data_IF_479747805933
#
_entry.id   IF_479747805933
#
_cell.length_a   1.000
_cell.length_b   1.000
_cell.length_c   1.000
_cell.angle_alpha   90.00
_cell.angle_beta   90.00
_cell.angle_gamma   90.00
#
_symmetry.space_group_name_H-M   'P 1'
#
loop_
_entity.id
_entity.type
_entity.pdbx_description
1 polymer ?
#
# COMPACT_ATOMS: atom_id res chain seq x y z
N UNK A 1 25.31 -4.94 -70.98
CA UNK A 1 25.79 -5.32 -69.70
C UNK A 1 26.39 -4.51 -68.17
N UNK A 2 24.99 -3.88 -68.22
CA UNK A 2 25.36 -2.57 -66.88
C UNK A 2 24.09 -3.22 -65.63
N UNK A 3 23.16 -3.29 -66.20
CA UNK A 3 21.83 -4.07 -65.36
C UNK A 3 22.38 -4.86 -64.06
N UNK A 4 23.68 -6.30 -64.26
CA UNK A 4 23.85 -6.48 -63.21
C UNK A 4 24.89 -6.24 -61.81
N UNK A 5 25.69 -5.22 -62.05
CA UNK A 5 25.96 -4.40 -61.17
C UNK A 5 25.02 -3.46 -60.62
N UNK A 6 24.08 -2.68 -61.70
CA UNK A 6 23.30 -1.51 -60.83
C UNK A 6 22.40 -2.80 -59.84
N UNK A 7 22.38 -3.62 -59.80
CA UNK A 7 20.97 -4.67 -59.01
C UNK A 7 21.97 -5.01 -57.75
N UNK A 8 23.42 -5.39 -57.75
CA UNK A 8 24.12 -5.61 -57.07
C UNK A 8 24.25 -4.42 -56.06
N UNK A 9 24.94 -3.46 -56.60
CA UNK A 9 24.75 -2.10 -55.98
C UNK A 9 23.57 -1.74 -54.84
N UNK A 10 22.21 -1.73 -55.36
CA UNK A 10 21.09 -1.41 -54.85
C UNK A 10 20.77 -2.39 -54.06
N UNK A 11 21.04 -4.10 -54.39
CA UNK A 11 20.85 -4.59 -52.99
C UNK A 11 22.04 -4.84 -51.79
N UNK A 12 23.40 -4.27 -51.81
CA UNK A 12 24.04 -3.93 -51.09
C UNK A 12 23.96 -2.44 -50.36
N UNK A 13 23.14 -1.42 -50.67
CA UNK A 13 22.67 -0.40 -49.99
C UNK A 13 21.23 0.04 -49.17
N UNK A 14 20.83 -1.65 -49.30
CA UNK A 14 19.26 -1.92 -48.57
C UNK A 14 19.37 -2.66 -47.65
N UNK A 15 21.01 -3.60 -47.29
CA UNK A 15 21.11 -4.43 -45.99
C UNK A 15 22.42 -3.93 -45.28
N UNK A 16 22.88 -2.45 -45.51
CA UNK A 16 23.39 -1.84 -45.72
C UNK A 16 22.48 -0.70 -44.00
N UNK A 17 21.14 -0.26 -44.52
CA UNK A 17 20.23 -0.02 -43.72
C UNK A 17 19.36 -0.30 -42.55
N UNK A 18 19.43 -1.88 -42.50
CA UNK A 18 18.95 -2.55 -41.94
C UNK A 18 19.83 -2.73 -40.35
N UNK A 19 19.92 -1.35 -39.59
CA UNK A 19 20.30 -0.96 -38.19
C UNK A 19 19.61 -1.49 -37.40
N UNK A 20 19.07 -2.62 -36.84
CA UNK A 20 18.03 -2.10 -35.84
C UNK A 20 17.68 -1.45 -34.91
N UNK A 21 16.65 -0.45 -35.56
CA UNK A 21 15.58 0.38 -34.50
C UNK A 21 15.23 0.15 -33.26
N UNK A 22 15.72 -1.03 -32.77
CA UNK A 22 15.35 -1.57 -31.59
C UNK A 22 15.86 -0.57 -30.11
N UNK A 23 16.98 -0.08 -30.47
CA UNK A 23 17.54 0.94 -29.44
C UNK A 23 16.65 1.84 -28.51
N UNK A 24 15.72 2.73 -29.12
CA UNK A 24 14.93 3.84 -28.96
C UNK A 24 13.51 3.00 -28.48
N UNK A 25 13.24 2.12 -28.99
CA UNK A 25 11.48 1.41 -28.34
C UNK A 25 11.80 1.37 -26.62
N UNK A 26 12.88 0.91 -26.33
CA UNK A 26 13.57 0.69 -23.97
C UNK A 26 12.74 1.94 -24.11
N UNK A 27 13.34 3.41 -24.49
CA UNK A 27 13.50 4.44 -23.87
C UNK A 27 11.69 4.93 -24.16
N UNK A 28 11.22 4.84 -25.27
CA UNK A 28 9.79 4.98 -25.39
C UNK A 28 8.80 4.49 -24.37
N UNK A 29 9.00 3.33 -23.88
CA UNK A 29 7.93 1.95 -23.43
C UNK A 29 8.41 2.19 -21.90
N UNK A 30 9.87 2.66 -21.93
CA UNK A 30 10.10 2.88 -20.27
C UNK A 30 10.33 4.00 -19.79
N UNK A 31 10.87 5.13 -20.64
CA UNK A 31 10.85 6.24 -20.61
C UNK A 31 9.24 7.37 -20.06
N UNK A 32 8.26 6.67 -20.45
CA UNK A 32 6.79 7.10 -20.29
C UNK A 32 5.71 6.88 -18.96
N UNK A 33 6.33 5.56 -19.11
CA UNK A 33 5.49 5.31 -17.39
C UNK A 33 6.15 5.48 -16.57
N UNK A 34 7.08 6.38 -16.03
CA UNK A 34 7.93 7.25 -15.15
C UNK A 34 7.14 7.16 -14.25
N UNK A 35 6.04 8.09 -14.00
CA UNK A 35 5.28 8.87 -13.49
C UNK A 35 3.40 8.04 -13.22
N UNK A 36 3.28 7.67 -12.29
CA UNK A 36 1.81 8.05 -11.11
C UNK A 36 1.14 6.50 -11.42
N UNK A 37 1.75 5.48 -11.29
CA UNK A 37 1.04 4.27 -10.93
C UNK A 37 2.29 3.38 -9.78
N UNK A 38 2.92 4.23 -8.81
CA UNK A 38 3.79 3.58 -7.86
C UNK A 38 2.45 3.21 -6.95
N UNK A 39 1.58 2.46 -7.05
CA UNK A 39 0.78 1.06 -5.84
C UNK A 39 0.65 2.22 -4.67
N UNK A 40 -0.56 2.64 -4.84
CA UNK A 40 -1.33 3.44 -3.65
C UNK A 40 -2.00 2.02 -3.48
N UNK A 41 -1.00 0.63 -3.08
CA UNK A 41 -1.67 -0.35 -2.29
C UNK A 41 -0.75 0.84 -0.81
N UNK A 42 -2.01 1.45 -0.72
CA UNK A 42 -1.90 1.80 0.71
C UNK A 42 -1.72 0.64 1.74
N UNK A 43 -0.33 0.61 1.77
CA UNK A 43 -0.40 -0.13 3.19
C UNK A 43 -1.18 0.32 4.57
N UNK A 44 -2.39 -0.07 4.60
CA UNK A 44 -3.85 0.52 5.35
C UNK A 44 -2.59 -0.17 6.71
N UNK A 45 -2.68 0.84 8.01
CA UNK A 45 -1.51 0.38 8.67
C UNK A 45 -0.16 0.96 8.78
N UNK A 46 0.19 1.53 7.62
CA UNK A 46 1.86 1.73 7.98
C UNK A 46 1.93 3.37 8.80
N UNK A 47 2.96 3.72 9.51
CA UNK A 47 2.99 4.77 10.05
C UNK A 47 2.93 5.97 9.46
N UNK A 48 3.19 5.96 7.88
CA UNK A 48 2.91 7.41 7.05
C UNK A 48 1.65 7.18 7.07
N UNK A 49 0.66 6.34 6.68
CA UNK A 49 -0.83 6.09 6.62
C UNK A 49 -1.31 6.76 7.63
N UNK A 50 -1.10 6.81 8.82
CA UNK A 50 -1.13 6.98 10.22
C UNK A 50 -1.27 8.98 10.40
N UNK A 51 0.08 8.89 9.80
CA UNK A 51 0.42 10.57 9.67
C UNK A 51 -0.45 11.12 9.09
N UNK A 52 -0.80 10.42 7.71
CA UNK A 52 -1.82 10.99 6.72
C UNK A 52 -2.94 11.27 7.47
N UNK A 53 -3.14 10.19 7.83
CA UNK A 53 -4.96 10.72 8.90
C UNK A 53 -5.03 11.58 9.65
N UNK A 54 -3.60 11.50 10.80
CA UNK A 54 -3.79 12.56 11.41
C UNK A 54 -3.75 14.18 11.17
N UNK A 55 -3.24 14.24 10.07
CA UNK A 55 -3.01 15.20 9.31
C UNK A 55 -3.81 15.85 8.54
N UNK A 56 -4.56 14.61 7.75
CA UNK A 56 -5.48 14.73 6.95
C UNK A 56 -7.40 14.98 8.14
N UNK A 57 -7.25 14.19 8.92
CA UNK A 57 -8.29 14.43 9.94
C UNK A 57 -8.27 15.13 10.97
N UNK A 58 -9.71 15.63 11.32
CA UNK A 58 -10.14 16.47 12.25
C UNK A 58 -9.55 16.20 13.96
N UNK A 59 -7.98 15.36 14.08
CA UNK A 59 -8.30 15.06 15.16
C UNK A 59 -7.28 16.20 15.91
N UNK A 60 -7.39 16.88 16.91
CA UNK A 60 -6.30 17.92 18.01
C UNK A 60 -5.40 17.23 17.91
N UNK A 61 -4.20 18.10 18.00
CA UNK A 61 -3.20 17.13 18.45
C UNK A 61 -2.68 16.66 19.74
N UNK A 62 -3.50 17.29 20.79
CA UNK A 62 -3.25 16.28 22.01
C UNK A 62 -4.07 14.87 21.85
N UNK A 63 -5.13 13.88 20.89
CA UNK A 63 -6.00 13.34 20.98
C UNK A 63 -4.71 12.13 20.04
N UNK A 64 -5.70 10.91 21.07
CA UNK A 64 -4.78 9.55 19.57
C UNK A 64 -6.24 9.77 18.32
N UNK A 65 -5.46 9.06 17.36
CA UNK A 65 -6.47 8.20 16.12
C UNK A 65 -6.48 7.12 16.25
N UNK A 66 -7.43 6.38 16.98
CA UNK A 66 -7.88 5.20 16.29
C UNK A 66 -7.35 4.59 15.22
N UNK A 67 -6.58 3.43 15.04
CA UNK A 67 -5.68 2.89 13.70
C UNK A 67 -7.32 2.37 12.70
N UNK A 68 -8.25 1.42 13.65
CA UNK A 68 -9.25 0.85 12.88
C UNK A 68 -9.93 1.22 12.47
N UNK A 69 -10.68 2.37 13.18
CA UNK A 69 -12.06 3.54 13.51
C UNK A 69 -11.85 4.78 13.02
N UNK A 70 -10.86 5.23 12.89
CA UNK A 70 -10.31 6.71 12.76
C UNK A 70 -11.14 7.85 13.77
N UNK A 71 -11.35 7.50 14.95
CA UNK A 71 -11.95 7.79 16.12
C UNK A 71 -10.78 8.58 16.92
N UNK A 72 -10.95 9.80 16.94
CA UNK A 72 -10.53 10.45 18.46
C UNK A 72 -10.66 10.22 19.64
N UNK A 73 -9.84 9.63 20.74
CA UNK A 73 -9.55 9.63 22.05
C UNK A 73 -8.67 9.93 22.72
N UNK A 74 -8.69 9.92 23.70
CA UNK A 74 -7.81 10.20 24.86
C UNK A 74 -6.22 9.70 25.01
N UNK A 75 -7.04 8.46 24.76
CA UNK A 75 -5.99 7.49 24.60
C UNK A 75 -6.46 5.97 24.02
N UNK A 76 -5.03 5.07 23.71
CA UNK A 76 -5.32 4.23 22.87
C UNK A 76 -6.08 2.76 23.04
N UNK A 77 -6.76 2.91 24.79
CA UNK A 77 -7.39 1.80 25.35
C UNK A 77 -8.43 2.65 25.21
N UNK A 78 -8.76 3.56 25.29
CA UNK A 78 -10.34 4.24 24.40
C UNK A 78 -10.91 4.11 23.21
N UNK A 79 -9.98 3.81 22.13
CA UNK A 79 -10.54 2.94 20.93
C UNK A 79 -11.94 2.28 20.91
N UNK A 80 -13.11 2.77 20.02
CA UNK A 80 -13.91 1.82 19.89
C UNK A 80 -13.49 0.46 19.07
N UNK A 81 -14.18 -0.64 19.42
CA UNK A 81 -13.85 -1.89 18.32
C UNK A 81 -14.67 -1.45 17.09
N UNK A 82 -14.05 -2.36 16.05
CA UNK A 82 -14.46 -1.94 14.97
C UNK A 82 -16.25 -2.68 14.38
N UNK A 83 -15.91 -3.86 15.45
CA UNK A 83 -17.40 -4.23 14.75
C UNK A 83 -17.96 -4.12 15.49
N UNK A 84 -19.56 -4.38 15.22
CA UNK A 84 -20.91 -4.47 16.42
C UNK A 84 -20.58 -6.05 16.60
N UNK A 85 -20.71 -6.60 17.98
CA UNK A 85 -20.45 -7.69 18.60
C UNK A 85 -19.37 -8.23 19.39
N UNK A 86 -18.08 -7.26 19.01
CA UNK A 86 -17.14 -7.28 19.59
C UNK A 86 -17.04 -6.86 21.59
N UNK A 87 -16.33 -7.75 22.03
CA UNK A 87 -16.30 -7.06 23.43
C UNK A 87 -14.61 -6.58 23.47
N UNK A 88 -14.24 -5.38 24.19
CA UNK A 88 -13.51 -4.60 24.10
C UNK A 88 -12.96 -4.80 25.74
N UNK A 89 -11.78 -5.43 25.47
CA UNK A 89 -10.73 -5.98 26.99
C UNK A 89 -9.17 -5.08 26.94
N UNK A 90 -9.42 -4.68 27.72
CA UNK A 90 -8.13 -3.50 28.49
C UNK A 90 -7.13 -4.45 29.03
N UNK A 91 -6.24 -4.32 28.46
CA UNK A 91 -4.90 -5.43 28.74
C UNK A 91 -4.21 -4.03 29.68
N UNK A 92 -3.72 -4.93 30.61
CA UNK A 92 -3.17 -4.21 31.71
C UNK A 92 -1.94 -3.48 31.66
N UNK A 93 -0.82 -3.27 30.62
CA UNK A 93 0.21 -2.70 29.85
C UNK A 93 -0.87 -1.37 29.08
N UNK A 94 -2.11 -0.53 29.05
CA UNK A 94 -2.51 0.30 28.05
C UNK A 94 -2.62 -0.11 27.18
N UNK A 95 -2.64 -1.29 26.95
CA UNK A 95 -3.34 -1.78 25.21
C UNK A 95 -4.79 -2.34 25.77
N UNK A 96 -5.55 -2.64 24.46
CA UNK A 96 -6.86 -3.27 24.12
C UNK A 96 -6.52 -4.45 23.16
N UNK A 97 -7.53 -5.49 23.13
CA UNK A 97 -8.17 -5.93 22.22
C UNK A 97 -9.32 -6.52 22.10
N UNK A 98 -10.04 -6.37 20.78
CA UNK A 98 -11.20 -6.64 20.11
C UNK A 98 -11.43 -8.15 20.07
N UNK A 99 -12.16 -8.76 20.71
CA UNK A 99 -12.74 -9.96 20.69
C UNK A 99 -13.80 -10.54 20.20
N UNK A 100 -14.35 -11.25 19.50
CA UNK A 100 -15.97 -11.64 18.97
C UNK A 100 -16.29 -12.69 20.60
N UNK A 101 -17.69 -11.51 20.84
CA UNK A 101 -18.05 -12.02 22.28
C UNK A 101 -18.86 -13.49 21.64
N UNK A 102 -18.54 -14.82 22.01
CA UNK A 102 -18.80 -15.71 21.81
C UNK A 102 -19.41 -16.28 22.94
N UNK A 103 -21.02 -16.93 23.37
CA UNK A 103 -21.75 -17.52 23.60
C UNK A 103 -21.53 -17.38 25.63
N UNK A 104 -21.58 -16.84 26.49
CA UNK A 104 -21.61 -16.46 27.97
C UNK A 104 -20.33 -16.64 28.71
N UNK A 105 -19.61 -16.35 27.91
CA UNK A 105 -18.15 -16.86 28.71
C UNK A 105 -17.40 -15.22 28.70
N UNK A 106 -16.73 -14.24 30.04
CA UNK A 106 -16.33 -13.36 29.94
C UNK A 106 -14.91 -13.77 29.08
N UNK A 107 -14.67 -13.89 27.93
CA UNK A 107 -13.53 -13.66 27.22
C UNK A 107 -12.42 -12.88 27.57
N UNK A 108 -12.49 -11.57 28.28
CA UNK A 108 -11.92 -10.54 29.31
C UNK A 108 -10.97 -11.43 30.18
N UNK A 109 -11.61 -12.54 30.90
CA UNK A 109 -10.70 -13.19 31.99
C UNK A 109 -9.81 -14.02 31.77
N UNK A 110 -10.34 -14.51 30.53
CA UNK A 110 -9.35 -15.51 29.65
C UNK A 110 -8.03 -14.81 28.76
N UNK A 111 -8.50 -13.59 28.58
CA UNK A 111 -7.06 -12.80 27.59
C UNK A 111 -5.91 -12.10 28.92
N UNK A 112 -6.77 -11.95 29.55
CA UNK A 112 -6.07 -11.84 31.40
C UNK A 112 -5.21 -12.70 31.75
N UNK A 113 -5.54 -13.83 31.88
CA UNK A 113 -4.49 -14.76 32.46
C UNK A 113 -3.62 -14.92 31.02
N UNK A 114 -3.70 -15.25 29.73
CA UNK A 114 -2.68 -15.49 28.91
C UNK A 114 -1.76 -14.33 28.71
N UNK A 115 -2.20 -12.93 28.92
CA UNK A 115 -1.17 -12.05 28.35
C UNK A 115 -0.51 -11.51 30.49
N UNK A 116 -0.75 -12.60 31.25
CA UNK A 116 0.10 -12.24 32.49
C UNK A 116 1.72 -13.24 32.17
#
# INVERSE_FOLDING_TARGET
>A
MTRLPLLFVVIATIIATASAQFGNIFDQFFGHHGQQQQQQQQAHGGVEWYKRQHEAGNCPLDKYVCPDTMACVDAPKDCPCRFAGETKCVTGKGSYVCLMGGGGVDVCKEVKKVMR
#
